data_IF_424517766221
#
_entry.id   IF_424517766221
#
_cell.length_a   1.000
_cell.length_b   1.000
_cell.length_c   1.000
_cell.angle_alpha   90.00
_cell.angle_beta   90.00
_cell.angle_gamma   90.00
#
_symmetry.space_group_name_H-M   'P 1'
#
loop_
_entity.id
_entity.type
_entity.pdbx_description
1 polymer ?
#
# COMPACT_ATOMS: atom_id res chain seq x y z
N UNK A 1 -25.61 -18.07 4.90
CA UNK A 1 -25.21 -17.88 3.84
C UNK A 1 -25.63 -16.51 3.84
N UNK A 2 -25.25 -15.06 3.63
CA UNK A 2 -25.74 -14.01 4.01
C UNK A 2 -26.41 -13.72 2.53
N UNK A 3 -27.70 -13.63 1.85
CA UNK A 3 -28.21 -13.35 0.66
C UNK A 3 -27.50 -11.74 0.25
N UNK A 4 -26.45 -11.42 -0.71
CA UNK A 4 -25.90 -10.69 -0.67
C UNK A 4 -27.18 -9.68 -1.41
N UNK A 5 -27.23 -8.60 -1.20
CA UNK A 5 -28.20 -7.76 -1.79
C UNK A 5 -28.12 -7.41 -3.45
N UNK A 6 -28.80 -7.95 -4.23
CA UNK A 6 -28.77 -7.46 -5.58
C UNK A 6 -27.94 -6.27 -6.10
N UNK A 7 -28.63 -5.09 -5.69
CA UNK A 7 -28.16 -3.26 -5.67
C UNK A 7 -26.46 -3.75 -5.45
N UNK A 8 -26.18 -4.29 -4.45
CA UNK A 8 -24.57 -3.93 -4.18
C UNK A 8 -23.76 -4.87 -5.47
N UNK A 9 -24.18 -5.82 -5.94
CA UNK A 9 -23.20 -6.51 -6.80
C UNK A 9 -23.55 -5.08 -8.42
N UNK A 10 -24.69 -4.84 -8.45
CA UNK A 10 -24.61 -3.78 -9.80
C UNK A 10 -24.34 -2.05 -9.04
N UNK A 11 -23.95 -1.81 -8.09
CA UNK A 11 -22.85 -0.91 -7.41
C UNK A 11 -21.71 -1.27 -7.68
N UNK A 12 -21.37 -2.49 -7.55
CA UNK A 12 -19.58 -2.66 -7.59
C UNK A 12 -19.45 -2.77 -9.62
N UNK A 13 -20.28 -3.10 -10.24
CA UNK A 13 -20.16 -2.97 -11.49
C UNK A 13 -20.36 -1.57 -12.08
N UNK A 14 -20.83 -0.96 -11.62
CA UNK A 14 -20.78 0.52 -11.86
C UNK A 14 -19.17 1.72 -11.26
N UNK A 15 -18.80 1.01 -9.96
CA UNK A 15 -17.98 1.58 -9.46
C UNK A 15 -16.62 0.78 -10.54
N UNK A 16 -16.84 -0.25 -11.20
CA UNK A 16 -15.31 -0.34 -11.72
C UNK A 16 -15.71 0.00 -13.28
N UNK A 17 -16.73 0.46 -13.88
CA UNK A 17 -16.79 1.44 -15.22
C UNK A 17 -16.75 2.77 -14.97
N UNK A 18 -16.69 3.38 -13.76
CA UNK A 18 -16.19 4.87 -13.49
C UNK A 18 -14.83 4.76 -13.29
N UNK A 19 -14.09 3.58 -12.09
CA UNK A 19 -12.76 3.75 -12.44
C UNK A 19 -11.65 3.17 -13.27
N UNK A 20 -12.26 2.80 -14.39
CA UNK A 20 -12.08 2.51 -15.76
C UNK A 20 -12.30 3.56 -16.73
N UNK A 21 -13.03 4.52 -16.38
CA UNK A 21 -13.75 5.50 -17.55
C UNK A 21 -14.38 4.70 -18.75
N UNK A 22 -14.83 3.69 -18.43
CA UNK A 22 -15.24 3.12 -19.97
C UNK A 22 -16.98 3.03 -19.52
N UNK A 23 -17.42 3.33 -20.84
CA UNK A 23 -19.05 3.36 -21.20
C UNK A 23 -19.56 1.50 -20.62
N UNK A 24 -20.97 1.89 -20.54
CA UNK A 24 -21.71 0.67 -20.48
C UNK A 24 -23.24 0.63 -21.55
N UNK A 25 -23.37 -0.84 -21.77
CA UNK A 25 -24.99 -0.81 -22.02
C UNK A 25 -25.50 -1.48 -20.99
N UNK A 26 -26.83 -1.32 -20.81
CA UNK A 26 -27.84 -1.91 -20.43
C UNK A 26 -27.80 -3.39 -20.36
N UNK A 27 -27.63 -3.69 -21.49
CA UNK A 27 -27.14 -5.56 -21.93
C UNK A 27 -25.89 -5.84 -21.26
N UNK A 28 -25.01 -5.14 -20.90
CA UNK A 28 -23.65 -5.42 -20.58
C UNK A 28 -24.24 -5.57 -18.92
N UNK A 29 -24.48 -4.56 -18.53
CA UNK A 29 -24.50 -4.86 -16.69
C UNK A 29 -25.29 -5.93 -16.55
N UNK A 30 -26.57 -5.78 -17.52
CA UNK A 30 -27.03 -7.26 -16.95
C UNK A 30 -26.53 -8.56 -16.85
N UNK A 31 -25.61 -8.73 -17.84
CA UNK A 31 -25.05 -9.92 -18.53
C UNK A 31 -24.23 -9.93 -17.25
N UNK A 32 -23.67 -8.97 -16.66
CA UNK A 32 -22.32 -8.65 -15.85
C UNK A 32 -22.86 -9.14 -14.31
N UNK A 33 -23.89 -8.32 -14.04
CA UNK A 33 -24.57 -8.64 -12.29
C UNK A 33 -25.46 -9.70 -12.81
N UNK A 34 -25.58 -10.42 -13.19
CA UNK A 34 -26.85 -11.48 -13.35
C UNK A 34 -28.37 -10.81 -13.49
N UNK A 35 -28.50 -9.95 -13.33
CA UNK A 35 -30.03 -9.47 -13.49
C UNK A 35 -30.53 -9.02 -14.88
N UNK A 36 -31.67 -8.95 -14.62
CA UNK A 36 -32.94 -8.98 -16.16
C UNK A 36 -31.99 -7.05 -16.53
N UNK A 37 -32.19 -6.97 -17.83
CA UNK A 37 -32.11 -5.59 -18.63
C UNK A 37 -33.27 -4.53 -18.30
N UNK A 38 -34.37 -5.12 -18.00
CA UNK A 38 -35.59 -4.01 -17.29
C UNK A 38 -35.49 -3.84 -15.90
N UNK A 39 -34.39 -4.60 -15.10
CA UNK A 39 -34.74 -4.23 -13.61
C UNK A 39 -33.35 -3.08 -13.61
N UNK A 40 -32.39 -3.48 -14.51
CA UNK A 40 -31.32 -2.06 -14.73
C UNK A 40 -31.90 -0.81 -15.30
N UNK A 41 -32.34 -0.82 -16.09
CA UNK A 41 -33.45 0.50 -17.00
C UNK A 41 -34.03 1.31 -15.25
N UNK A 42 -34.58 -0.23 -14.92
CA UNK A 42 -36.06 0.98 -13.81
C UNK A 42 -34.81 1.57 -13.02
N UNK A 43 -33.95 0.80 -12.41
CA UNK A 43 -33.31 1.29 -11.29
C UNK A 43 -32.20 2.66 -11.99
N UNK A 44 -31.56 2.92 -12.97
CA UNK A 44 -31.30 3.84 -13.38
C UNK A 44 -32.27 5.01 -13.86
N UNK A 45 -33.35 4.47 -14.54
CA UNK A 45 -34.32 5.51 -14.95
C UNK A 45 -34.92 6.23 -13.66
N UNK A 46 -35.09 5.54 -12.20
CA UNK A 46 -36.11 5.97 -11.22
C UNK A 46 -34.89 6.44 -10.00
N UNK A 47 -33.91 6.22 -10.42
CA UNK A 47 -32.55 6.55 -9.34
C UNK A 47 -31.30 7.23 -9.17
N UNK A 48 -30.94 6.88 -10.87
CA UNK A 48 -29.23 6.95 -10.84
C UNK A 48 -29.11 8.29 -11.81
N UNK A 49 -30.00 8.18 -12.94
CA UNK A 49 -29.68 8.93 -14.33
C UNK A 49 -29.76 10.51 -13.70
N UNK A 50 -28.90 11.13 -14.04
CA UNK A 50 -28.50 12.74 -14.39
C UNK A 50 -27.93 12.84 -12.64
N UNK A 51 -28.06 12.15 -11.77
CA UNK A 51 -27.26 12.28 -10.85
C UNK A 51 -25.86 12.01 -11.08
N UNK A 52 -25.93 10.02 -11.19
CA UNK A 52 -24.38 9.56 -11.44
C UNK A 52 -24.51 8.52 -12.60
N UNK A 53 -25.34 8.52 -12.95
CA UNK A 53 -25.49 7.78 -14.65
C UNK A 53 -25.19 9.20 -15.72
N UNK A 54 -24.71 9.01 -16.96
CA UNK A 54 -25.17 9.87 -17.74
C UNK A 54 -24.65 9.34 -19.09
N UNK A 55 -25.77 9.65 -19.72
CA UNK A 55 -25.51 9.12 -21.27
C UNK A 55 -24.30 10.34 -22.16
N UNK A 56 -23.90 9.14 -22.62
CA UNK A 56 -22.72 10.08 -23.58
C UNK A 56 -23.55 9.75 -25.25
N UNK A 57 -23.61 9.03 -25.83
CA UNK A 57 -24.05 8.40 -27.21
C UNK A 57 -25.24 7.43 -27.32
N UNK A 58 -26.12 7.32 -27.20
CA UNK A 58 -27.30 6.24 -27.26
C UNK A 58 -26.61 4.88 -28.18
N UNK A 59 -26.15 3.53 -27.69
CA UNK A 59 -26.82 3.16 -26.53
C UNK A 59 -26.04 3.10 -24.81
N UNK A 60 -24.92 3.79 -25.02
CA UNK A 60 -23.92 3.77 -24.25
C UNK A 60 -23.98 4.96 -23.15
N UNK A 61 -24.06 4.57 -21.85
CA UNK A 61 -23.93 5.40 -20.68
C UNK A 61 -22.17 5.47 -19.70
N UNK A 62 -22.52 6.39 -18.95
CA UNK A 62 -20.79 7.11 -18.27
C UNK A 62 -21.45 6.94 -16.80
N UNK A 63 -20.45 6.13 -15.60
CA UNK A 63 -20.72 6.60 -14.08
C UNK A 63 -19.36 7.49 -13.99
N UNK A 64 -20.54 8.38 -12.83
CA UNK A 64 -19.78 9.37 -12.41
C UNK A 64 -20.17 9.70 -10.67
N UNK A 65 -19.63 9.99 -9.83
CA UNK A 65 -19.40 9.85 -8.32
C UNK A 65 -20.12 8.80 -7.69
N UNK A 66 -20.63 7.91 -8.13
CA UNK A 66 -20.64 6.52 -7.38
C UNK A 66 -19.20 5.99 -6.56
N UNK A 67 -17.98 6.29 -6.85
CA UNK A 67 -16.85 5.72 -5.89
C UNK A 67 -16.81 6.44 -4.97
N UNK A 68 -18.01 7.80 -4.48
CA UNK A 68 -17.92 7.99 -3.15
C UNK A 68 -18.93 8.06 -2.08
N UNK A 69 -19.70 7.11 -2.97
CA UNK A 69 -21.41 7.03 -2.00
C UNK A 69 -20.85 5.66 -1.57
N UNK A 70 -21.55 5.51 -0.44
CA UNK A 70 -21.40 4.37 0.61
C UNK A 70 -22.35 3.10 0.24
N UNK A 71 -21.89 1.76 0.67
CA UNK A 71 -22.79 0.99 -0.46
C UNK A 71 -24.37 1.43 0.64
N UNK A 72 -25.10 1.44 1.96
CA UNK A 72 -26.06 1.65 2.52
C UNK A 72 -26.37 3.15 1.91
N UNK A 73 -25.60 3.92 1.52
CA UNK A 73 -26.27 5.43 1.04
C UNK A 73 -27.16 4.73 -0.64
N UNK A 74 -26.18 3.93 -1.91
CA UNK A 74 -26.73 3.52 -2.22
C UNK A 74 -28.23 2.82 -2.22
N UNK A 75 -28.14 2.09 -1.54
CA UNK A 75 -29.13 1.11 -0.98
C UNK A 75 -30.41 1.84 -1.01
N UNK A 76 -30.15 3.10 0.20
CA UNK A 76 -31.22 4.01 0.37
C UNK A 76 -31.97 4.81 -0.80
N UNK A 77 -30.84 5.31 -1.71
CA UNK A 77 -30.80 5.87 -3.06
C UNK A 77 -31.76 5.55 -4.08
N UNK A 78 -31.57 3.94 -4.25
CA UNK A 78 -31.93 2.91 -4.99
C UNK A 78 -33.47 2.05 -4.29
N UNK A 79 -33.83 2.44 -2.86
CA UNK A 79 -35.24 1.42 -2.74
C UNK A 79 -36.02 2.61 -3.25
N UNK A 80 -37.62 1.88 -3.61
CA UNK A 80 -38.42 2.17 -4.29
C UNK A 80 -39.77 2.10 -3.13
N UNK A 81 -39.50 2.31 -1.61
CA UNK A 81 -39.87 2.57 -0.36
C UNK A 81 -39.94 3.93 -0.54
N UNK A 82 -40.84 5.11 -0.88
CA UNK A 82 -40.61 6.79 -0.27
C UNK A 82 -41.20 6.29 0.98
N UNK A 83 -41.26 5.35 1.61
CA UNK A 83 -40.95 5.34 3.24
C UNK A 83 -39.59 5.73 3.44
N UNK A 84 -38.93 7.05 3.37
CA UNK A 84 -37.44 7.12 3.86
C UNK A 84 -37.09 6.42 5.44
N UNK A 85 -36.59 5.25 4.93
CA UNK A 85 -36.15 4.42 6.45
C UNK A 85 -36.31 5.58 7.70
N UNK A 86 -36.65 5.74 8.56
CA UNK A 86 -36.90 6.76 9.94
C UNK A 86 -35.20 6.18 10.17
N UNK A 87 -34.29 6.80 10.39
CA UNK A 87 -33.01 6.52 10.61
C UNK A 87 -32.97 6.53 12.35
N UNK A 88 -32.76 4.84 12.71
CA UNK A 88 -32.51 4.97 14.69
C UNK A 88 -31.74 6.11 14.72
N UNK A 89 -31.71 6.69 16.00
CA UNK A 89 -30.27 7.54 16.69
C UNK A 89 -29.27 7.01 16.61
N UNK A 90 -29.14 5.85 17.06
CA UNK A 90 -27.77 5.15 16.45
C UNK A 90 -27.32 5.25 15.19
N UNK A 91 -28.04 5.13 14.26
CA UNK A 91 -27.73 5.31 12.66
C UNK A 91 -27.09 6.56 12.25
N UNK A 92 -27.86 7.67 12.55
CA UNK A 92 -28.02 9.11 12.74
C UNK A 92 -26.88 9.38 13.34
N UNK A 93 -26.57 8.87 14.93
CA UNK A 93 -25.03 9.59 14.88
C UNK A 93 -23.73 9.30 14.61
N UNK A 94 -23.98 7.83 13.64
CA UNK A 94 -22.97 7.18 13.04
C UNK A 94 -22.70 7.86 11.72
N UNK A 95 -23.61 8.06 11.00
CA UNK A 95 -23.35 8.72 9.85
C UNK A 95 -22.64 10.20 10.73
N UNK A 96 -23.46 10.73 11.59
CA UNK A 96 -22.54 12.20 11.80
C UNK A 96 -20.98 12.08 12.51
N UNK A 97 -20.81 10.97 12.97
CA UNK A 97 -19.39 10.07 13.31
C UNK A 97 -18.66 10.02 12.20
N UNK A 98 -19.28 9.29 11.34
CA UNK A 98 -18.29 9.10 10.10
C UNK A 98 -17.84 10.15 9.07
N UNK A 99 -18.59 11.19 9.04
CA UNK A 99 -18.44 12.49 8.02
C UNK A 99 -17.54 13.45 8.94
N UNK A 100 -17.53 13.24 10.74
CA UNK A 100 -16.87 14.46 11.07
C UNK A 100 -15.79 13.75 11.03
N UNK A 101 -15.16 12.58 11.16
CA UNK A 101 -14.39 11.44 10.66
C UNK A 101 -13.16 12.07 9.84
N UNK A 102 -14.16 11.65 9.00
CA UNK A 102 -13.68 12.20 7.30
C UNK A 102 -12.99 13.53 7.14
N UNK A 103 -13.92 14.39 7.48
CA UNK A 103 -13.55 15.71 7.72
C UNK A 103 -12.12 15.85 8.95
N UNK A 104 -12.41 15.64 10.00
CA UNK A 104 -10.99 15.62 10.62
C UNK A 104 -10.01 15.01 9.97
N UNK A 105 -9.88 13.87 9.89
CA UNK A 105 -8.77 13.04 8.32
C UNK A 105 -8.58 14.38 7.19
N UNK A 106 -8.97 14.83 6.86
CA UNK A 106 -8.76 15.83 5.46
C UNK A 106 -8.32 17.03 6.20
N UNK A 107 -8.48 17.24 7.22
CA UNK A 107 -7.70 18.79 7.84
C UNK A 107 -6.43 18.05 8.64
N UNK A 108 -6.68 16.89 8.71
CA UNK A 108 -5.22 16.85 9.63
C UNK A 108 -4.07 16.49 8.24
N UNK A 109 -4.18 16.25 7.04
CA UNK A 109 -3.30 15.62 5.60
C UNK A 109 -3.45 17.76 5.48
N UNK A 110 -4.19 18.63 5.46
CA UNK A 110 -3.78 19.81 4.47
C UNK A 110 -3.21 20.95 5.45
N UNK A 111 -3.39 20.21 7.06
CA UNK A 111 -2.08 20.82 7.92
C UNK A 111 -0.71 20.93 8.17
N UNK A 112 -0.81 19.54 7.92
CA UNK A 112 0.56 18.42 7.95
C UNK A 112 1.30 19.27 6.87
N UNK A 113 0.59 19.63 5.56
CA UNK A 113 0.54 19.55 3.85
C UNK A 113 1.49 21.16 4.37
N UNK A 114 1.03 22.19 5.03
CA UNK A 114 0.95 23.21 4.80
C UNK A 114 2.57 24.17 5.36
N UNK A 115 4.03 23.70 4.70
CA UNK A 115 4.97 24.07 5.39
C UNK A 115 5.52 25.73 5.73
N UNK A 116 4.51 26.34 5.87
CA UNK A 116 4.92 27.75 6.72
C UNK A 116 3.61 27.19 8.35
N UNK A 117 3.15 26.45 8.43
CA UNK A 117 2.83 26.01 9.92
C UNK A 117 3.80 25.78 10.54
N UNK A 118 4.09 26.38 11.72
CA UNK A 118 5.25 26.37 12.34
C UNK A 118 4.79 24.86 13.06
N UNK A 119 3.65 24.67 13.69
CA UNK A 119 2.79 23.63 14.51
C UNK A 119 2.56 22.91 13.84
N UNK A 120 2.69 23.20 12.52
CA UNK A 120 2.01 21.65 11.57
C UNK A 120 1.97 20.12 12.10
N UNK A 121 2.83 19.75 12.68
CA UNK A 121 3.09 18.22 13.63
C UNK A 121 2.89 18.26 14.59
N UNK A 122 1.84 18.75 15.30
CA UNK A 122 1.46 19.14 16.48
C UNK A 122 -0.10 19.36 15.89
N UNK A 123 -0.32 19.94 15.03
CA UNK A 123 -1.70 19.96 14.41
C UNK A 123 -2.48 18.88 13.81
N UNK A 124 -1.43 18.47 13.27
CA UNK A 124 -1.72 17.11 12.33
C UNK A 124 -1.90 15.71 13.07
N UNK A 125 -0.91 15.59 14.35
CA UNK A 125 -1.26 14.82 15.47
C UNK A 125 -2.83 14.85 16.33
N UNK A 126 -3.15 16.17 16.29
CA UNK A 126 -4.38 16.44 17.14
C UNK A 126 -5.92 15.68 16.15
N UNK A 127 -5.48 16.38 14.96
CA UNK A 127 -6.29 16.12 14.40
C UNK A 127 -6.31 14.59 13.72
N UNK A 128 -5.61 13.59 13.39
CA UNK A 128 -5.84 12.29 13.62
C UNK A 128 -6.10 11.63 14.75
N UNK A 129 -5.75 12.01 15.17
CA UNK A 129 -6.29 11.50 16.84
C UNK A 129 -7.69 11.79 16.81
N UNK A 130 -8.04 12.49 16.35
CA UNK A 130 -9.46 12.62 16.23
C UNK A 130 -9.99 12.05 15.26
N UNK A 131 -9.76 11.82 14.43
CA UNK A 131 -10.19 10.81 13.34
C UNK A 131 -10.32 9.91 13.32
N UNK A 132 -9.45 9.39 14.28
CA UNK A 132 -9.35 7.70 14.52
C UNK A 132 -10.32 7.64 15.48
N UNK A 133 -10.68 8.05 16.44
CA UNK A 133 -11.33 8.31 17.90
C UNK A 133 -12.79 8.39 17.35
N UNK A 134 -13.02 9.05 16.53
CA UNK A 134 -14.28 8.93 15.97
C UNK A 134 -14.98 7.81 14.89
N UNK A 135 -13.98 7.46 13.88
CA UNK A 135 -14.21 6.09 13.02
C UNK A 135 -14.05 5.11 13.86
N UNK A 136 -13.44 4.79 15.34
CA UNK A 136 -13.49 3.51 16.03
C UNK A 136 -14.46 3.78 17.00
N UNK A 137 -14.84 5.33 17.01
CA UNK A 137 -16.80 5.28 17.95
C UNK A 137 -17.49 4.18 17.04
N UNK A 138 -17.53 5.00 15.99
CA UNK A 138 -18.68 4.56 15.07
C UNK A 138 -18.66 2.97 14.64
N UNK A 139 -17.67 2.80 14.83
CA UNK A 139 -17.84 0.94 14.62
C UNK A 139 -17.78 0.35 15.85
N UNK A 140 -17.76 0.76 16.71
CA UNK A 140 -18.51 0.24 18.87
C UNK A 140 -19.66 0.32 18.25
N UNK A 141 -20.23 1.87 17.84
CA UNK A 141 -22.11 2.13 18.08
C UNK A 141 -22.69 1.28 16.74
N UNK A 142 -22.27 0.83 15.79
CA UNK A 142 -22.33 0.01 14.91
C UNK A 142 -22.73 -1.32 15.78
N UNK A 143 -21.62 -1.60 16.28
CA UNK A 143 -21.23 -3.18 17.04
C UNK A 143 -22.32 -3.56 18.11
N UNK A 144 -22.21 -2.57 19.40
CA UNK A 144 -22.69 -2.60 20.49
C UNK A 144 -23.61 -1.41 21.21
N UNK A 145 -24.27 -0.63 20.09
CA UNK A 145 -25.11 0.35 20.41
C UNK A 145 -24.54 1.79 21.48
N UNK A 146 -25.22 3.20 21.57
CA UNK A 146 -24.95 3.91 22.18
C UNK A 146 -24.40 3.96 23.48
N UNK A 147 -24.87 2.92 24.57
CA UNK A 147 -24.45 2.80 25.40
C UNK A 147 -23.06 2.27 26.00
N UNK A 148 -22.42 1.93 24.97
CA UNK A 148 -20.88 1.30 24.86
C UNK A 148 -20.04 2.33 24.42
N UNK A 149 -20.01 4.08 23.91
CA UNK A 149 -19.78 4.85 23.82
C UNK A 149 -19.44 5.86 25.07
N UNK A 150 -19.80 5.39 26.12
CA UNK A 150 -20.42 6.11 27.07
C UNK A 150 -19.54 5.34 28.41
N UNK A 151 -18.74 5.89 28.92
CA UNK A 151 -18.17 5.19 30.55
C UNK A 151 -19.40 5.47 31.88
N UNK A 152 -18.93 5.05 33.26
CA UNK A 152 -19.48 5.11 34.28
C UNK A 152 -19.85 6.24 34.98
N UNK A 153 -18.89 7.43 34.44
CA UNK A 153 -19.17 8.42 34.46
C UNK A 153 -19.74 9.59 33.69
N UNK A 154 -20.33 8.71 32.52
CA UNK A 154 -21.36 9.86 31.66
C UNK A 154 -20.23 10.37 30.67
N UNK A 155 -18.82 10.13 31.00
CA UNK A 155 -17.72 10.46 29.37
C UNK A 155 -17.95 9.71 28.46
N UNK A 156 -17.39 10.42 27.19
CA UNK A 156 -16.85 9.59 26.07
C UNK A 156 -16.01 8.78 25.75
N UNK A 157 -15.76 7.54 26.01
CA UNK A 157 -14.54 6.51 25.77
C UNK A 157 -13.54 7.20 25.34
N UNK A 158 -12.32 7.03 25.75
CA UNK A 158 -11.10 7.99 25.37
C UNK A 158 -10.07 6.78 23.71
N UNK A 159 -10.10 7.15 22.65
CA UNK A 159 -9.27 6.50 21.53
C UNK A 159 -8.92 5.12 21.76
N UNK A 160 -7.92 5.46 23.46
CA UNK A 160 -6.87 3.80 23.66
C UNK A 160 -7.64 2.82 23.77
N UNK A 161 -8.96 3.23 24.94
CA UNK A 161 -10.12 2.26 24.64
C UNK A 161 -11.04 1.86 23.48
N UNK A 162 -11.13 2.35 22.29
CA UNK A 162 -11.75 2.06 21.24
C UNK A 162 -10.11 1.47 20.41
N UNK A 163 -9.07 1.67 20.48
CA UNK A 163 -8.22 0.86 19.92
C UNK A 163 -8.08 -0.51 20.55
N UNK A 164 -8.05 -0.75 21.73
CA UNK A 164 -8.13 -1.64 22.08
C UNK A 164 -9.23 -2.76 22.08
N UNK A 165 -10.11 -2.36 21.52
CA UNK A 165 -11.74 -2.85 21.21
C UNK A 165 -11.60 -3.62 19.97
N UNK A 166 -10.84 -2.41 18.95
CA UNK A 166 -11.04 -2.65 17.13
C UNK A 166 -9.38 -3.50 17.16
N UNK A 167 -8.39 -3.57 18.26
CA UNK A 167 -7.12 -4.76 18.05
C UNK A 167 -6.84 -4.91 20.11
N UNK A 168 -7.54 -6.14 20.15
CA UNK A 168 -7.39 -7.08 21.39
C UNK A 168 -6.04 -7.48 21.71
N UNK A 169 -5.56 -7.99 20.77
CA UNK A 169 -4.31 -8.45 20.81
C UNK A 169 -3.24 -7.61 20.69
N UNK A 170 -1.90 -7.76 20.79
CA UNK A 170 -0.36 -7.31 20.11
C UNK A 170 -0.91 -7.08 18.65
N UNK A 171 -0.29 -5.53 18.12
CA UNK A 171 -0.13 -5.77 16.54
C UNK A 171 0.60 -4.78 16.54
N UNK A 172 1.45 -4.74 15.14
CA UNK A 172 2.02 -3.57 14.34
C UNK A 172 1.24 -2.14 14.68
N UNK A 173 -0.19 -2.17 14.09
CA UNK A 173 -1.15 -1.32 13.85
C UNK A 173 -1.95 -0.80 14.95
N UNK A 174 -1.76 -1.56 16.71
CA UNK A 174 -1.91 -1.37 17.62
C UNK A 174 -0.90 -0.36 18.44
N UNK A 175 0.72 -0.76 17.82
CA UNK A 175 1.72 -0.17 18.37
C UNK A 175 1.34 1.54 17.93
N UNK A 176 1.39 1.77 16.36
CA UNK A 176 1.46 2.69 15.66
C UNK A 176 0.41 3.72 16.20
N UNK A 177 -0.78 3.37 16.56
CA UNK A 177 -2.01 4.05 17.00
C UNK A 177 -1.71 4.34 18.65
N UNK A 178 -0.94 3.41 19.28
CA UNK A 178 -0.65 3.71 20.80
C UNK A 178 -0.05 4.79 21.02
N UNK A 179 1.10 4.70 19.50
CA UNK A 179 2.58 6.07 19.89
C UNK A 179 1.73 7.17 19.33
N UNK A 180 0.50 7.40 18.05
CA UNK A 180 0.19 8.53 17.61
C UNK A 180 -1.01 8.85 19.31
N UNK A 181 -1.25 7.87 19.88
CA UNK A 181 -1.95 8.35 21.75
C UNK A 181 -1.16 9.32 21.96
N UNK A 182 -0.01 8.06 22.99
CA UNK A 182 1.38 8.80 23.59
C UNK A 182 1.59 10.06 23.40
N UNK A 183 1.84 10.36 21.94
CA UNK A 183 2.68 11.71 21.38
C UNK A 183 1.70 13.18 21.39
N UNK A 184 0.13 12.78 21.45
CA UNK A 184 -1.03 13.61 21.79
C UNK A 184 -1.42 13.91 22.94
N UNK A 185 -0.92 12.63 23.85
CA UNK A 185 -1.99 12.87 25.37
C UNK A 185 -0.32 13.41 26.33
N UNK A 186 0.48 12.07 25.87
CA UNK A 186 1.51 12.04 27.45
C UNK A 186 2.98 13.27 26.44
N UNK A 187 3.31 13.49 25.17
CA UNK A 187 4.63 13.95 24.70
C UNK A 187 3.98 15.42 23.63
N UNK A 188 3.08 16.06 24.06
CA UNK A 188 2.80 17.21 22.89
C UNK A 188 3.72 17.85 22.28
N UNK A 189 4.75 18.32 23.72
CA UNK A 189 5.77 19.04 23.40
C UNK A 189 6.82 18.59 23.05
N UNK A 190 6.94 17.24 22.31
CA UNK A 190 7.75 16.69 21.81
C UNK A 190 7.78 16.64 20.10
N UNK A 191 6.50 17.07 19.93
CA UNK A 191 6.48 17.30 18.38
C UNK A 191 7.36 18.62 17.95
N UNK A 192 7.97 18.18 17.73
CA UNK A 192 9.11 19.25 17.37
C UNK A 192 9.84 18.62 15.97
N UNK A 193 10.53 19.77 15.24
CA UNK A 193 10.79 19.79 13.91
C UNK A 193 12.23 18.76 13.35
N UNK A 194 13.16 18.63 14.59
CA UNK A 194 14.26 17.90 14.51
C UNK A 194 13.96 16.09 14.69
N UNK A 195 12.79 16.17 15.14
CA UNK A 195 12.09 14.80 14.93
C UNK A 195 11.50 14.53 13.70
N UNK A 196 10.61 15.60 13.26
CA UNK A 196 9.62 14.96 12.50
C UNK A 196 10.18 14.03 10.97
N UNK A 197 11.52 13.75 10.81
CA UNK A 197 12.10 12.62 10.31
C UNK A 197 11.07 11.37 10.66
N UNK A 198 11.01 11.19 11.72
CA UNK A 198 10.92 10.00 12.53
C UNK A 198 9.25 10.02 12.86
N UNK A 199 8.28 11.15 12.90
CA UNK A 199 7.23 11.17 13.07
C UNK A 199 6.56 10.89 12.15
N UNK A 200 6.95 11.48 10.71
CA UNK A 200 7.16 11.37 9.36
C UNK A 200 6.76 10.01 9.23
N UNK A 201 7.48 9.11 9.45
CA UNK A 201 7.01 7.45 8.85
C UNK A 201 6.49 7.11 9.55
N UNK A 202 5.88 7.54 10.88
CA UNK A 202 4.75 6.57 11.90
C UNK A 202 3.62 7.63 11.36
N UNK A 203 3.34 8.66 10.89
CA UNK A 203 2.20 9.11 10.64
C UNK A 203 1.88 9.12 9.34
N UNK A 204 2.94 8.76 8.59
CA UNK A 204 2.21 7.53 7.24
C UNK A 204 1.73 6.63 7.57
N UNK A 205 2.23 5.65 7.84
CA UNK A 205 1.51 4.32 8.42
C UNK A 205 0.31 4.65 8.64
N UNK A 206 0.17 5.72 9.84
CA UNK A 206 -0.95 5.68 10.35
C UNK A 206 -2.16 6.57 9.29
N UNK A 207 -1.88 7.31 8.43
CA UNK A 207 -2.47 7.52 7.46
C UNK A 207 -3.33 6.31 6.83
N UNK A 208 -2.14 5.38 6.35
CA UNK A 208 -2.50 4.63 5.29
C UNK A 208 -3.89 3.50 5.80
N UNK A 209 -3.07 3.17 7.06
CA UNK A 209 -4.15 2.32 8.13
C UNK A 209 -5.85 3.01 8.38
N UNK A 210 -5.29 4.47 8.36
CA UNK A 210 -6.85 4.99 8.69
C UNK A 210 -7.22 4.94 6.90
N UNK A 211 -6.74 4.67 5.98
CA UNK A 211 -7.43 4.63 4.81
C UNK A 211 -8.34 3.08 4.77
N UNK A 212 -7.71 1.87 5.14
CA UNK A 212 -7.85 0.52 4.73
C UNK A 212 -8.60 0.96 5.82
N UNK A 213 -8.92 1.15 7.10
CA UNK A 213 -9.81 1.09 7.89
C UNK A 213 -11.07 1.66 7.59
N UNK A 214 -11.47 2.83 7.34
CA UNK A 214 -12.26 3.65 6.75
C UNK A 214 -12.86 2.89 5.36
N UNK A 215 -12.08 2.22 4.23
CA UNK A 215 -12.80 1.63 3.48
C UNK A 215 -13.32 0.47 3.87
N UNK A 216 -12.36 -0.39 4.67
CA UNK A 216 -13.37 -1.41 5.04
C UNK A 216 -14.99 -1.53 5.93
N UNK A 217 -15.11 -0.40 6.47
CA UNK A 217 -16.00 -0.28 7.04
C UNK A 217 -17.55 0.92 6.54
N UNK A 218 -16.72 1.48 5.69
CA UNK A 218 -17.77 2.37 4.65
C UNK A 218 -17.90 1.47 3.07
N UNK A 219 -16.88 0.54 2.52
CA UNK A 219 -16.63 -0.21 0.92
C UNK A 219 -16.55 1.07 0.30
N UNK A 220 -15.43 2.13 0.31
CA UNK A 220 -14.94 3.36 -0.50
C UNK A 220 -14.04 4.09 0.11
N UNK A 221 -12.99 4.16 -0.36
CA UNK A 221 -11.90 5.02 -0.10
C UNK A 221 -11.89 6.62 0.32
N UNK A 222 -11.85 7.14 1.40
CA UNK A 222 -12.49 7.82 2.03
C UNK A 222 -11.87 9.25 1.21
N UNK A 223 -10.72 9.42 0.09
CA UNK A 223 -10.47 10.37 -0.49
C UNK A 223 -10.58 10.17 -2.79
N UNK A 224 -11.50 9.17 -2.89
CA UNK A 224 -11.64 9.17 -3.92
C UNK A 224 -11.98 10.28 -5.18
N UNK A 225 -12.20 11.35 -4.79
CA UNK A 225 -12.80 12.48 -5.41
C UNK A 225 -11.65 13.80 -5.84
N UNK A 226 -10.47 13.12 -4.23
CA UNK A 226 -9.48 14.41 -4.11
C UNK A 226 -8.01 14.13 -4.75
N UNK A 227 -6.93 14.32 -5.88
CA UNK A 227 -6.09 14.18 -6.24
C UNK A 227 -5.41 13.44 -4.89
N UNK A 228 -4.47 12.68 -4.83
CA UNK A 228 -3.64 12.08 -3.55
C UNK A 228 -2.58 12.44 -3.47
N UNK A 229 -1.97 13.47 -4.64
CA UNK A 229 -0.89 13.58 -4.68
C UNK A 229 0.12 14.17 -3.63
N UNK A 230 -0.71 14.36 -2.68
CA UNK A 230 -0.26 14.78 -0.56
C UNK A 230 -0.20 13.79 0.10
N UNK A 231 -0.07 12.52 -0.40
CA UNK A 231 0.13 11.75 0.46
C UNK A 231 1.43 11.45 1.15
N UNK A 232 2.24 12.00 0.54
CA UNK A 232 4.13 11.53 0.85
C UNK A 232 4.06 12.86 2.20
N UNK A 233 3.52 12.43 3.50
CA UNK A 233 3.98 12.77 4.84
C UNK A 233 5.36 12.85 4.86
N UNK A 234 5.88 11.57 4.20
CA UNK A 234 7.34 11.29 4.56
C UNK A 234 8.54 12.17 4.32
N UNK A 235 9.30 12.80 5.14
CA UNK A 235 10.21 14.25 4.97
C UNK A 235 11.59 13.07 5.78
N UNK A 236 11.88 12.75 4.45
CA UNK A 236 13.44 12.68 4.72
C UNK A 236 14.55 13.42 5.10
N UNK A 237 15.16 13.05 6.13
CA UNK A 237 16.40 14.27 6.85
C UNK A 237 17.49 13.65 7.96
N UNK A 238 18.13 14.05 8.03
CA UNK A 238 19.48 13.57 9.28
C UNK A 238 18.46 12.66 10.37
N UNK A 239 19.62 12.06 10.76
CA UNK A 239 19.22 11.58 12.41
C UNK A 239 19.15 12.58 13.22
N UNK A 240 17.79 13.09 14.10
CA UNK A 240 18.15 13.82 15.30
C UNK A 240 19.45 14.12 15.89
N UNK A 241 19.81 15.69 16.07
CA UNK A 241 21.24 16.04 16.41
C UNK A 241 20.44 16.17 18.02
N UNK A 242 20.79 15.42 19.08
CA UNK A 242 20.16 15.60 20.77
C UNK A 242 20.86 16.63 20.99
N UNK A 243 22.16 17.32 20.80
CA UNK A 243 22.89 17.94 21.01
C UNK A 243 22.03 19.58 20.88
N UNK A 244 22.57 19.88 19.59
CA UNK A 244 20.98 20.56 18.89
C UNK A 244 19.95 20.73 19.53
N UNK A 245 18.73 19.75 20.08
CA UNK A 245 17.74 19.94 20.67
C UNK A 245 18.24 20.39 22.02
N UNK A 246 19.56 20.18 22.59
CA UNK A 246 19.42 20.19 24.33
C UNK A 246 20.06 21.39 24.30
N UNK A 247 20.22 22.17 23.43
CA UNK A 247 21.00 23.63 23.04
C UNK A 247 19.58 24.63 22.95
N UNK A 248 18.86 24.19 21.94
CA UNK A 248 17.42 25.27 21.79
C UNK A 248 16.85 24.89 22.49
N UNK A 249 16.26 23.59 22.92
CA UNK A 249 14.68 23.40 24.18
C UNK A 249 15.57 22.71 25.35
N UNK A 250 16.49 22.80 25.54
CA UNK A 250 17.18 22.36 27.38
C UNK A 250 17.20 20.95 27.39
N UNK A 251 18.04 20.88 28.64
CA UNK A 251 18.18 19.70 29.15
C UNK A 251 17.51 18.20 29.12
N UNK A 252 15.89 18.91 30.08
CA UNK A 252 15.05 17.69 30.08
C UNK A 252 14.29 17.51 28.96
N UNK A 253 14.08 18.09 27.79
CA UNK A 253 13.42 17.91 26.35
C UNK A 253 14.69 16.85 25.43
N UNK A 254 15.41 17.50 25.63
CA UNK A 254 16.51 16.27 24.76
C UNK A 254 16.52 15.08 25.76
N UNK A 255 16.70 14.50 26.71
CA UNK A 255 16.39 13.86 27.48
C UNK A 255 15.26 12.97 27.02
N UNK A 256 13.74 13.64 27.39
CA UNK A 256 12.66 12.71 26.81
C UNK A 256 12.84 12.38 25.31
N UNK A 257 13.16 13.41 24.20
CA UNK A 257 13.33 12.96 22.56
C UNK A 257 14.48 11.85 22.90
N UNK A 258 15.46 11.85 23.52
CA UNK A 258 16.06 10.34 23.39
C UNK A 258 15.72 9.21 24.04
N UNK A 259 14.88 9.33 24.73
CA UNK A 259 13.72 8.29 25.49
C UNK A 259 13.07 8.02 24.17
N UNK A 260 12.70 8.84 23.77
CA UNK A 260 11.44 8.31 22.75
C UNK A 260 12.01 7.94 21.79
N UNK A 261 12.97 8.56 20.84
CA UNK A 261 13.53 7.99 19.90
C UNK A 261 14.30 6.12 19.98
N UNK A 262 14.76 6.14 21.43
CA UNK A 262 15.07 4.57 21.94
C UNK A 262 14.15 3.57 21.66
N UNK A 263 12.83 4.58 22.39
CA UNK A 263 11.61 3.39 22.44
C UNK A 263 11.12 3.34 20.86
N UNK A 264 11.39 4.31 20.21
CA UNK A 264 10.60 4.49 18.88
C UNK A 264 11.43 3.24 17.40
N UNK A 265 12.84 2.78 18.32
CA UNK A 265 13.70 2.19 17.35
C UNK A 265 13.66 0.94 18.00
N UNK A 266 13.28 0.63 19.26
CA UNK A 266 12.67 -0.62 19.82
C UNK A 266 11.66 -0.88 18.78
N UNK A 267 10.22 -0.34 19.34
CA UNK A 267 9.12 -0.79 18.68
C UNK A 267 9.12 -1.08 16.87
N UNK A 268 10.11 -0.19 16.21
CA UNK A 268 10.40 -0.10 14.86
C UNK A 268 11.06 -1.91 14.55
N UNK A 269 12.35 -2.07 15.42
CA UNK A 269 12.78 -3.22 15.23
C UNK A 269 12.10 -4.89 15.55
N UNK A 270 11.04 -4.40 16.54
CA UNK A 270 10.24 -5.75 17.15
C UNK A 270 9.03 -5.76 16.29
N UNK A 271 8.28 -4.93 15.12
CA UNK A 271 7.68 -5.34 13.86
C UNK A 271 8.39 -5.61 13.12
N UNK A 272 9.35 -5.11 12.46
CA UNK A 272 10.05 -5.00 11.36
C UNK A 272 9.25 -5.16 9.96
N UNK A 273 8.45 -4.27 10.28
CA UNK A 273 7.11 -4.22 9.15
C UNK A 273 6.88 -2.59 8.78
N UNK A 274 6.19 -2.67 7.40
CA UNK A 274 5.80 -1.20 7.00
C UNK A 274 4.37 -0.88 7.63
N UNK A 275 3.74 -1.42 8.97
CA UNK A 275 2.70 -1.37 9.89
C UNK A 275 2.62 -0.76 11.12
N UNK A 276 3.80 -0.89 11.36
CA UNK A 276 4.23 0.04 12.60
C UNK A 276 4.62 1.73 12.00
N UNK A 277 5.66 1.50 11.05
CA UNK A 277 6.15 3.00 10.12
C UNK A 277 7.09 2.07 9.06
N UNK A 278 6.62 3.32 7.96
CA UNK A 278 7.18 3.01 6.85
C UNK A 278 8.92 3.15 6.40
N UNK A 279 9.59 1.94 6.02
CA UNK A 279 10.90 2.47 6.08
C UNK A 279 11.11 2.95 5.10
N UNK A 280 11.83 3.94 4.38
CA UNK A 280 12.18 4.62 3.59
C UNK A 280 13.68 3.54 2.98
N UNK A 281 13.77 2.77 1.75
CA UNK A 281 14.67 2.02 0.90
C UNK A 281 15.00 3.01 0.21
N UNK A 282 16.40 3.54 0.64
CA UNK A 282 17.10 3.95 -0.46
C UNK A 282 17.36 3.22 -1.77
N UNK A 283 17.32 2.80 -3.06
CA UNK A 283 17.76 2.22 -4.42
C UNK A 283 18.62 3.34 -5.18
N UNK A 284 19.93 3.30 -4.63
CA UNK A 284 20.88 4.39 -4.61
C UNK A 284 21.28 3.94 -6.20
N UNK A 285 21.16 4.41 -7.78
CA UNK A 285 21.77 4.53 -8.94
C UNK A 285 22.66 5.17 -8.99
N UNK A 286 23.76 4.66 -9.90
CA UNK A 286 25.15 5.99 -10.41
C UNK A 286 24.61 5.78 -12.33
N UNK A 287 24.04 7.27 -12.66
CA UNK A 287 23.63 7.04 -14.04
C UNK A 287 25.07 7.83 -14.37
N UNK A 288 25.45 7.97 -15.56
CA UNK A 288 26.87 8.83 -15.86
C UNK A 288 26.42 9.76 -17.19
N UNK A 289 25.29 9.85 -17.16
CA UNK A 289 24.37 10.81 -18.06
C UNK A 289 23.05 11.37 -17.17
N UNK A 290 23.36 12.48 -16.71
CA UNK A 290 21.93 13.18 -15.64
C UNK A 290 20.94 13.23 -16.55
N UNK A 291 20.03 12.64 -16.43
CA UNK A 291 18.34 12.54 -16.66
C UNK A 291 18.20 14.07 -16.00
N UNK A 292 17.00 14.89 -16.19
CA UNK A 292 16.22 15.87 -15.49
C UNK A 292 16.16 15.62 -14.20
N UNK A 293 15.56 14.16 -12.93
CA UNK A 293 14.68 13.95 -12.40
C UNK A 293 16.05 13.61 -11.58
N UNK A 294 17.10 13.21 -11.42
CA UNK A 294 18.38 12.78 -10.21
C UNK A 294 18.84 14.07 -9.60
N UNK A 295 19.15 13.72 -8.10
CA UNK A 295 19.68 15.02 -7.16
C UNK A 295 21.61 14.34 -7.50
N UNK A 296 21.68 15.25 -7.98
CA UNK A 296 23.56 15.38 -8.18
C UNK A 296 24.13 15.97 -6.80
N UNK A 297 25.21 15.20 -6.43
CA UNK A 297 25.91 15.78 -5.47
C UNK A 297 27.04 16.35 -6.05
N UNK A 298 27.68 17.37 -6.09
CA UNK A 298 29.12 18.36 -6.11
C UNK A 298 29.86 18.01 -4.93
N UNK A 299 31.24 17.35 -5.22
CA UNK A 299 32.10 17.53 -4.13
C UNK A 299 32.36 18.71 -3.82
N UNK A 300 32.70 19.63 -2.52
CA UNK A 300 33.49 20.58 -2.04
C UNK A 300 34.60 20.08 -1.67
N UNK A 301 35.87 20.24 -1.54
CA UNK A 301 37.23 20.07 -1.05
C UNK A 301 37.54 19.28 0.08
N UNK A 302 36.87 18.90 0.85
CA UNK A 302 36.96 18.43 2.18
C UNK A 302 36.36 16.82 2.17
N UNK A 303 35.80 16.25 1.62
CA UNK A 303 34.23 15.24 1.97
C UNK A 303 35.26 13.79 1.20
N UNK A 304 35.44 13.19 2.63
CA UNK A 304 35.95 11.69 2.32
C UNK A 304 34.96 10.70 1.70
N UNK A 305 34.89 10.02 0.55
CA UNK A 305 34.66 8.97 0.09
C UNK A 305 33.25 8.57 -0.33
N UNK A 306 32.74 9.16 -1.78
CA UNK A 306 31.55 8.32 -2.19
C UNK A 306 31.46 6.87 -2.33
N UNK A 307 30.52 6.52 -2.38
CA UNK A 307 30.40 5.27 -2.45
C UNK A 307 28.98 5.19 -3.91
N UNK A 308 29.66 4.18 -4.96
CA UNK A 308 29.30 3.70 -6.19
C UNK A 308 28.05 2.85 -5.60
N UNK A 309 26.74 3.04 -6.26
CA UNK A 309 26.17 2.08 -6.37
C UNK A 309 24.81 1.66 -7.83
N UNK A 310 24.69 0.26 -7.90
CA UNK A 310 24.66 0.01 -9.48
C UNK A 310 22.78 0.04 -9.89
N UNK A 311 22.99 0.40 -11.48
CA UNK A 311 21.55 0.13 -12.29
C UNK A 311 20.78 -0.57 -12.18
N UNK A 312 18.91 -0.95 -12.57
CA UNK A 312 18.67 -1.89 -13.04
C UNK A 312 19.67 -2.38 -14.63
N UNK A 313 19.94 -3.23 -14.57
CA UNK A 313 21.07 -3.96 -14.95
C UNK A 313 20.50 -4.40 -16.35
N UNK A 314 20.75 -3.83 -17.35
CA UNK A 314 19.73 -4.11 -18.58
C UNK A 314 20.35 -5.90 -19.27
N UNK A 315 19.48 -6.33 -19.28
CA UNK A 315 19.21 -7.86 -19.22
C UNK A 315 19.55 -8.15 -20.80
N UNK A 316 20.11 -7.77 -21.49
CA UNK A 316 21.16 -7.82 -22.71
C UNK A 316 22.41 -7.81 -22.41
N UNK A 317 22.78 -7.23 -21.40
CA UNK A 317 24.25 -7.35 -19.99
C UNK A 317 24.31 -8.63 -19.52
N UNK A 318 23.15 -8.33 -18.53
CA UNK A 318 23.63 -9.42 -17.50
C UNK A 318 22.91 -10.90 -17.85
N UNK A 319 21.73 -10.77 -18.65
CA UNK A 319 21.67 -12.29 -19.33
C UNK A 319 21.82 -12.19 -20.86
N UNK A 320 22.76 -12.25 -21.95
CA UNK A 320 22.80 -11.75 -22.93
C UNK A 320 22.09 -13.22 -24.15
N UNK A 321 22.25 -14.57 -22.96
CA UNK A 321 22.49 -15.69 -23.99
C UNK A 321 20.21 -15.65 -23.83
N UNK A 322 20.12 -16.77 -25.06
CA UNK A 322 18.95 -17.48 -24.82
C UNK A 322 19.44 -18.49 -25.21
N UNK A 323 18.42 -19.31 -25.18
CA UNK A 323 18.62 -21.22 -25.06
C UNK A 323 19.21 -21.51 -25.92
N UNK A 324 19.06 -20.89 -27.44
CA UNK A 324 20.02 -21.52 -28.73
C UNK A 324 21.42 -20.79 -29.00
N UNK A 325 21.21 -19.89 -28.24
CA UNK A 325 22.63 -19.18 -28.45
C UNK A 325 23.70 -19.35 -27.10
N UNK A 326 22.82 -19.91 -26.07
CA UNK A 326 23.55 -20.07 -24.59
C UNK A 326 24.59 -21.99 -25.28
N UNK A 327 23.61 -22.82 -25.65
CA UNK A 327 24.01 -23.72 -26.42
C UNK A 327 25.25 -24.25 -27.03
N UNK A 328 25.10 -22.85 -28.18
CA UNK A 328 26.24 -22.27 -29.35
C UNK A 328 27.41 -22.14 -28.39
N UNK A 329 27.27 -21.11 -27.76
CA UNK A 329 28.18 -20.93 -26.78
C UNK A 329 28.58 -21.72 -25.90
N UNK A 330 27.86 -22.63 -25.43
CA UNK A 330 28.84 -24.28 -24.75
C UNK A 330 29.67 -24.48 -24.91
N UNK A 331 28.84 -25.23 -26.69
CA UNK A 331 30.14 -26.30 -27.31
C UNK A 331 30.92 -25.30 -28.39
N UNK A 332 31.02 -24.30 -28.04
CA UNK A 332 31.93 -23.54 -28.65
C UNK A 332 33.16 -23.46 -27.90
N UNK A 333 33.03 -23.23 -26.40
CA UNK A 333 34.08 -23.34 -25.29
C UNK A 333 34.43 -24.38 -25.31
N UNK A 334 34.13 -25.48 -25.11
CA UNK A 334 33.81 -27.18 -24.65
C UNK A 334 34.06 -27.78 -25.24
N UNK A 335 35.22 -28.89 -25.56
CA UNK A 335 35.34 -29.78 -26.54
C UNK A 335 34.99 -31.18 -26.40
N UNK A 336 34.29 -31.34 -25.13
CA UNK A 336 33.89 -32.55 -24.43
C UNK A 336 32.95 -33.66 -24.39
N UNK A 337 32.06 -32.76 -25.08
CA UNK A 337 30.74 -33.28 -25.39
C UNK A 337 29.66 -32.79 -26.04
N UNK A 338 29.11 -33.01 -27.28
CA UNK A 338 27.72 -31.72 -27.32
C UNK A 338 26.78 -31.85 -27.25
N UNK A 339 26.80 -31.06 -26.59
CA UNK A 339 25.19 -30.67 -26.07
C UNK A 339 24.28 -30.02 -26.93
N UNK A 340 22.88 -31.02 -26.78
CA UNK A 340 21.58 -30.81 -27.35
C UNK A 340 20.68 -29.70 -26.64
N UNK A 341 19.57 -29.32 -27.27
CA UNK A 341 18.49 -28.67 -26.92
C UNK A 341 17.91 -29.55 -25.66
N UNK A 342 17.88 -31.24 -25.23
CA UNK A 342 16.90 -31.65 -24.82
C UNK A 342 18.05 -31.78 -23.11
N UNK A 343 19.47 -32.15 -23.38
CA UNK A 343 20.42 -32.14 -22.45
C UNK A 343 20.56 -31.36 -21.56
N UNK A 344 20.53 -30.02 -22.52
CA UNK A 344 20.76 -28.60 -21.76
C UNK A 344 19.35 -28.42 -21.01
N UNK A 345 17.96 -28.62 -21.36
CA UNK A 345 16.77 -28.38 -20.54
C UNK A 345 16.16 -29.53 -19.61
N UNK A 346 17.08 -30.92 -19.34
CA UNK A 346 17.00 -31.49 -18.58
C UNK A 346 17.83 -31.31 -17.19
N UNK A 347 19.14 -30.79 -17.61
CA UNK A 347 19.65 -29.77 -16.66
C UNK A 347 19.39 -28.21 -16.10
N UNK A 348 18.55 -27.50 -16.85
CA UNK A 348 17.75 -26.12 -16.54
C UNK A 348 16.87 -26.78 -15.40
N UNK A 349 16.48 -27.94 -15.72
CA UNK A 349 15.00 -28.63 -15.10
C UNK A 349 15.34 -29.46 -13.54
N UNK A 350 16.64 -30.04 -13.66
CA UNK A 350 17.33 -30.59 -12.53
C UNK A 350 17.75 -29.93 -11.56
N UNK A 351 18.67 -28.99 -11.69
CA UNK A 351 19.12 -27.82 -11.12
C UNK A 351 18.20 -26.76 -10.23
N UNK A 352 16.84 -26.98 -10.85
CA UNK A 352 15.86 -25.50 -10.50
C UNK A 352 16.38 -23.94 -10.97
N UNK A 353 17.16 -24.33 -11.98
CA UNK A 353 17.68 -22.71 -12.81
C UNK A 353 17.33 -21.88 -12.94
N UNK A 354 15.60 -22.11 -13.21
CA UNK A 354 14.90 -21.12 -13.16
C UNK A 354 14.63 -20.31 -11.62
N UNK A 355 14.61 -20.33 -11.02
CA UNK A 355 14.84 -19.95 -9.76
C UNK A 355 15.58 -19.40 -9.14
N UNK A 356 16.85 -19.13 -9.89
CA UNK A 356 18.10 -18.18 -9.39
C UNK A 356 18.43 -17.36 -10.28
N UNK A 357 18.09 -16.09 -9.66
CA UNK A 357 18.14 -14.42 -10.48
C UNK A 357 19.56 -14.37 -10.89
N UNK A 358 20.58 -15.21 -10.54
CA UNK A 358 21.84 -14.88 -11.09
C UNK A 358 22.11 -15.83 -12.18
N UNK A 359 21.45 -16.78 -12.59
CA UNK A 359 21.49 -17.63 -13.63
C UNK A 359 20.51 -17.39 -14.70
N UNK A 360 19.55 -17.11 -14.14
CA UNK A 360 18.49 -16.76 -15.11
C UNK A 360 17.32 -16.00 -14.77
N UNK A 361 16.50 -15.46 -16.03
CA UNK A 361 15.40 -14.25 -16.19
C UNK A 361 14.73 -14.72 -16.94
N UNK A 362 13.55 -13.94 -16.64
CA UNK A 362 12.16 -14.41 -17.29
C UNK A 362 11.33 -13.02 -17.61
N UNK A 363 11.69 -11.88 -17.95
CA UNK A 363 11.25 -10.69 -18.26
C UNK A 363 10.33 -10.60 -19.49
N UNK A 364 10.89 -10.95 -20.54
CA UNK A 364 10.05 -11.61 -21.68
C UNK A 364 10.11 -12.64 -22.07
N UNK A 365 11.71 -12.88 -22.65
CA UNK A 365 11.90 -14.28 -23.30
C UNK A 365 12.77 -15.01 -22.14
N UNK A 366 12.54 -16.32 -22.01
CA UNK A 366 13.64 -16.97 -21.55
C UNK A 366 15.45 -16.69 -21.60
N UNK A 367 16.33 -16.45 -20.33
CA UNK A 367 17.45 -15.72 -20.39
C UNK A 367 18.27 -16.10 -20.11
N UNK A 368 19.13 -16.74 -20.53
CA UNK A 368 20.84 -16.94 -19.59
C UNK A 368 22.33 -16.19 -19.28
N UNK A 369 22.43 -16.26 -18.22
CA UNK A 369 24.12 -15.34 -18.14
C UNK A 369 25.02 -15.90 -18.49
N UNK A 370 26.40 -15.36 -18.58
CA UNK A 370 27.61 -15.82 -18.59
C UNK A 370 28.07 -17.03 -17.35
N UNK A 371 27.35 -16.51 -16.13
CA UNK A 371 27.77 -17.32 -14.83
C UNK A 371 27.11 -18.62 -14.76
N UNK A 372 25.97 -18.81 -15.65
CA UNK A 372 25.29 -20.24 -16.12
C UNK A 372 26.25 -21.00 -17.15
N UNK A 373 26.56 -20.45 -17.80
CA UNK A 373 27.84 -20.97 -18.92
C UNK A 373 28.90 -21.50 -17.98
N UNK A 374 29.76 -20.77 -17.59
CA UNK A 374 30.46 -21.13 -16.83
C UNK A 374 30.39 -21.95 -16.09
N UNK A 375 29.25 -22.13 -14.76
CA UNK A 375 28.64 -22.67 -13.91
C UNK A 375 28.55 -24.25 -15.01
N UNK A 376 28.18 -24.28 -16.45
CA UNK A 376 27.45 -25.57 -16.60
C UNK A 376 29.00 -26.32 -17.21
N UNK A 377 29.68 -24.93 -17.86
CA UNK A 377 31.53 -26.10 -18.50
C UNK A 377 31.87 -26.57 -17.28
N UNK A 378 32.00 -25.63 -15.86
CA UNK A 378 32.57 -26.15 -14.59
C UNK A 378 32.26 -27.83 -14.61
N UNK A 379 30.82 -27.57 -14.83
CA UNK A 379 29.98 -29.21 -13.82
C UNK A 379 30.30 -30.25 -15.02
N UNK A 380 30.26 -29.87 -16.08
CA UNK A 380 30.64 -30.75 -17.32
C UNK A 380 32.04 -31.47 -17.14
N UNK A 381 33.03 -30.72 -16.23
CA UNK A 381 34.14 -31.67 -15.88
C UNK A 381 34.05 -33.02 -15.28
N UNK A 382 32.86 -32.98 -15.05
CA UNK A 382 32.82 -34.09 -13.24
C UNK A 382 32.40 -35.43 -14.07
N UNK A 383 33.06 -36.57 -13.78
CA UNK A 383 32.57 -37.54 -14.67
C UNK A 383 31.27 -38.01 -14.61
N UNK A 384 30.69 -38.57 -15.73
CA UNK A 384 28.96 -38.65 -15.74
C UNK A 384 28.08 -37.99 -15.55
N UNK A 385 28.84 -36.93 -15.31
CA UNK A 385 27.23 -35.42 -14.53
C UNK A 385 26.41 -35.10 -15.48
N UNK A 386 27.11 -35.11 -16.41
CA UNK A 386 25.36 -35.20 -17.61
C UNK A 386 24.57 -35.87 -17.55
N UNK A 387 25.09 -37.36 -17.34
CA UNK A 387 23.86 -38.55 -17.87
C UNK A 387 23.13 -38.67 -16.47
N UNK A 388 23.46 -38.17 -15.11
CA UNK A 388 22.58 -38.10 -14.07
C UNK A 388 22.05 -36.98 -13.92
N UNK A 389 21.97 -36.23 -15.22
CA UNK A 389 20.86 -34.85 -15.31
C UNK A 389 19.74 -35.37 -16.12
N UNK A 390 20.40 -36.27 -16.86
CA UNK A 390 19.19 -36.68 -17.87
C UNK A 390 17.73 -37.90 -17.37
N UNK A 391 17.04 -37.84 -17.21
CA UNK A 391 15.60 -38.54 -17.05
C UNK A 391 15.77 -39.98 -17.63
N UNK A 392 15.47 -40.55 -16.35
CA UNK A 392 15.93 -42.25 -16.67
C UNK A 392 15.34 -43.23 -17.76
N UNK A 393 14.98 -42.60 -18.66
CA UNK A 393 14.27 -43.25 -20.11
C UNK A 393 15.60 -43.28 -21.29
N UNK A 394 16.73 -42.79 -21.24
CA UNK A 394 18.03 -43.27 -22.00
C UNK A 394 19.19 -43.39 -20.82
N UNK A 395 19.05 -44.36 -19.92
CA UNK A 395 20.57 -44.97 -19.49
C UNK A 395 20.82 -45.94 -19.80
N UNK A 396 20.20 -46.39 -21.33
CA UNK A 396 20.96 -47.06 -22.18
C UNK A 396 21.10 -46.46 -23.78
N UNK A 397 22.11 -46.41 -23.94
CA UNK A 397 23.22 -46.77 -24.99
C UNK A 397 24.18 -46.37 -24.75
N UNK A 398 24.77 -47.32 -25.19
CA UNK A 398 26.57 -47.25 -24.93
C UNK A 398 26.61 -46.58 -26.57
#
# INVERSE_FOLDING_TARGET
>A
MVKQDKRIIVLSFFRDKERKKLSFTYAEAALATGNKVNYIQKLVSESLKGKYIFQDKRPNWYCKGLLAISDNDFIRITSQSTQAKILTDDEKLYYKLIKRSLNAFTVALEVYNRPSLENRVEAFAIMMTNAWELLLKSQILKAKGFDSLIDQDGKSIPLSEAVNFKYPNDSADKDNLNQLISLRNDAIHLLLPEIQPQLSRLFQTTVLLYQEEFAHQEGYAPLADQNVGMLSLVIDGPEPDIALVKEEYGKKTASQVNEFLKKFKKLEQKHNSNRFAIHIEYKLALTKKPGSEDLTFGTGPDGKHTVFVDRPKNLKITHPFYETTAIKEINERQADCIINNYSFRAVVKKHKIKNKAEYFDLTDRPRYSVAFIEWFIERLKQPNWLQKALPNNMKKNK
#
